data_IF_264465612346
#
_entry.id   IF_264465612346
#
_cell.length_a   1.000
_cell.length_b   1.000
_cell.length_c   1.000
_cell.angle_alpha   90.00
_cell.angle_beta   90.00
_cell.angle_gamma   90.00
#
_symmetry.space_group_name_H-M   'P 1'
#
loop_
_entity.id
_entity.type
_entity.pdbx_description
1 polymer ?
#
# COMPACT_ATOMS: atom_id res chain seq x y z
N UNK A 1 44.55 -6.01 55.57
CA UNK A 1 43.17 -6.72 55.64
C UNK A 1 42.28 -6.14 54.90
N UNK A 2 42.71 -4.58 54.44
CA UNK A 2 41.60 -3.58 53.81
C UNK A 2 41.68 -3.70 52.47
N UNK A 3 42.16 -4.71 51.93
CA UNK A 3 42.74 -5.17 50.17
C UNK A 3 41.72 -6.30 49.99
N UNK A 4 41.72 -7.09 50.24
CA UNK A 4 40.85 -8.54 50.25
C UNK A 4 39.47 -7.91 50.74
N UNK A 5 38.51 -6.57 51.26
CA UNK A 5 37.61 -6.85 51.59
C UNK A 5 37.49 -5.79 50.36
N UNK A 6 37.95 -5.08 49.90
CA UNK A 6 37.95 -4.13 48.27
C UNK A 6 37.86 -5.30 46.80
N UNK A 7 38.33 -6.09 47.34
CA UNK A 7 38.19 -6.77 46.09
C UNK A 7 36.89 -7.99 45.88
N UNK A 8 36.84 -8.10 47.09
CA UNK A 8 34.86 -8.98 47.57
C UNK A 8 33.69 -8.10 47.44
N UNK A 9 34.22 -6.54 47.62
CA UNK A 9 33.24 -5.40 47.52
C UNK A 9 33.29 -5.04 45.73
N UNK A 10 33.81 -5.28 45.05
CA UNK A 10 34.28 -4.72 44.02
C UNK A 10 33.64 -6.07 42.65
N UNK A 11 33.90 -7.11 43.39
CA UNK A 11 32.97 -8.47 42.48
C UNK A 11 31.70 -8.51 43.17
N UNK A 12 31.12 -8.50 44.64
CA UNK A 12 29.59 -8.32 44.67
C UNK A 12 29.15 -7.02 43.32
N UNK A 13 29.73 -5.95 43.75
CA UNK A 13 29.30 -4.11 42.62
C UNK A 13 28.92 -5.15 41.33
N UNK A 14 30.11 -5.72 40.73
CA UNK A 14 30.24 -6.14 39.34
C UNK A 14 29.07 -7.10 39.00
N UNK A 15 29.23 -8.03 39.78
CA UNK A 15 27.68 -9.22 40.03
C UNK A 15 27.04 -9.11 39.98
N UNK A 16 25.88 -7.76 41.10
CA UNK A 16 24.74 -7.22 41.13
C UNK A 16 25.03 -7.01 39.89
N UNK A 17 25.80 -5.65 39.32
CA UNK A 17 25.25 -4.78 37.67
C UNK A 17 25.41 -5.98 36.88
N UNK A 18 25.89 -6.61 36.69
CA UNK A 18 25.86 -7.88 35.74
C UNK A 18 24.14 -8.71 35.56
N UNK A 19 24.10 -8.73 36.91
CA UNK A 19 22.88 -9.94 36.94
C UNK A 19 21.64 -8.64 36.45
N UNK A 20 21.69 -7.73 37.12
CA UNK A 20 20.12 -6.17 36.74
C UNK A 20 19.99 -6.30 35.31
N UNK A 21 21.51 -6.25 34.42
CA UNK A 21 21.70 -5.87 32.94
C UNK A 21 20.88 -6.99 32.56
N UNK A 22 21.53 -8.48 32.86
CA UNK A 22 20.98 -9.65 32.38
C UNK A 22 19.59 -9.86 32.68
N UNK A 23 18.65 -9.32 33.98
CA UNK A 23 17.33 -9.33 34.01
C UNK A 23 16.50 -8.46 32.83
N UNK A 24 16.91 -7.34 33.14
CA UNK A 24 16.37 -6.19 32.32
C UNK A 24 16.65 -6.64 30.75
N UNK A 25 17.85 -7.27 30.11
CA UNK A 25 18.01 -7.76 28.71
C UNK A 25 16.93 -9.24 28.37
N UNK A 26 16.61 -9.81 29.20
CA UNK A 26 16.06 -10.74 29.17
C UNK A 26 14.49 -10.33 29.33
N UNK A 27 14.01 -9.47 30.05
CA UNK A 27 12.99 -8.51 30.71
C UNK A 27 12.33 -7.81 28.83
N UNK A 28 13.09 -7.78 28.13
CA UNK A 28 12.74 -6.30 27.27
C UNK A 28 13.50 -7.45 25.86
N UNK A 29 13.82 -8.46 26.00
CA UNK A 29 13.99 -9.54 25.26
C UNK A 29 12.81 -10.80 24.74
N UNK A 30 12.44 -10.63 26.04
CA UNK A 30 10.67 -11.70 26.30
C UNK A 30 9.78 -10.67 25.82
N UNK A 31 9.64 -9.40 26.07
CA UNK A 31 8.37 -8.37 25.76
C UNK A 31 8.34 -8.46 23.99
N UNK A 32 9.26 -8.10 23.66
CA UNK A 32 10.05 -7.77 22.31
C UNK A 32 9.19 -9.37 21.41
N UNK A 33 9.35 -9.99 22.00
CA UNK A 33 9.36 -12.12 21.59
C UNK A 33 7.53 -11.74 21.78
N UNK A 34 7.10 -11.56 22.71
CA UNK A 34 5.75 -11.65 22.85
C UNK A 34 5.13 -10.73 22.12
N UNK A 35 5.75 -9.32 21.87
CA UNK A 35 4.88 -8.73 20.93
C UNK A 35 5.05 -8.96 19.45
N UNK A 36 6.38 -9.58 18.93
CA UNK A 36 6.28 -9.71 17.67
C UNK A 36 5.37 -11.66 17.43
N UNK A 37 5.15 -12.11 18.15
CA UNK A 37 4.20 -13.36 18.23
C UNK A 37 2.89 -12.79 18.14
N UNK A 38 2.76 -11.94 18.81
CA UNK A 38 1.17 -11.55 18.78
C UNK A 38 0.35 -10.73 17.46
N UNK A 39 1.53 -9.97 17.37
CA UNK A 39 1.47 -9.15 15.96
C UNK A 39 1.37 -10.39 14.87
N UNK A 40 2.11 -11.12 14.75
CA UNK A 40 2.00 -12.59 14.05
C UNK A 40 0.31 -13.20 13.58
N UNK A 41 0.08 -13.36 14.98
CA UNK A 41 -1.36 -14.52 15.06
C UNK A 41 -2.09 -13.39 14.79
N UNK A 42 -2.10 -12.18 14.96
CA UNK A 42 -3.15 -11.28 14.59
C UNK A 42 -2.88 -10.91 13.16
N UNK A 43 -1.73 -11.06 12.25
CA UNK A 43 -1.92 -11.46 10.89
C UNK A 43 -2.26 -12.44 9.90
N UNK A 44 -1.97 -13.58 10.96
CA UNK A 44 -2.66 -14.82 10.29
C UNK A 44 -3.98 -15.31 10.82
N UNK A 45 -4.88 -14.52 12.09
CA UNK A 45 -6.07 -14.66 11.98
C UNK A 45 -7.04 -13.76 10.93
N UNK A 46 -6.08 -12.49 10.43
CA UNK A 46 -6.94 -11.39 9.65
C UNK A 46 -6.91 -11.84 8.77
N UNK A 47 -6.21 -13.01 7.94
CA UNK A 47 -5.72 -13.16 6.63
C UNK A 47 -7.04 -14.62 6.80
N UNK A 48 -6.94 -15.19 8.11
CA UNK A 48 -8.00 -16.18 7.80
C UNK A 48 -9.30 -15.80 7.69
N UNK A 49 -9.54 -14.69 8.80
CA UNK A 49 -10.85 -13.96 8.23
C UNK A 49 -10.86 -13.07 6.81
N UNK A 50 -10.06 -12.91 5.93
CA UNK A 50 -9.94 -12.24 5.42
C UNK A 50 -9.72 -13.63 3.90
N UNK A 51 -9.85 -14.31 3.68
CA UNK A 51 -9.64 -15.41 3.05
C UNK A 51 -11.10 -16.20 3.12
N UNK A 52 -11.54 -16.15 4.30
CA UNK A 52 -13.07 -16.74 4.65
C UNK A 52 -13.94 -15.60 4.23
N UNK A 53 -13.89 -14.44 4.51
CA UNK A 53 -14.57 -13.49 3.88
C UNK A 53 -14.62 -13.61 2.10
N UNK A 54 -13.25 -13.67 1.34
CA UNK A 54 -13.19 -13.71 0.39
C UNK A 54 -13.74 -15.05 -0.75
N UNK A 55 -13.95 -16.17 0.32
CA UNK A 55 -14.98 -17.01 -0.03
C UNK A 55 -16.03 -16.83 -0.47
N UNK A 56 -16.57 -16.40 1.26
CA UNK A 56 -17.45 -16.05 1.09
C UNK A 56 -18.65 -14.87 -0.24
N UNK A 57 -17.59 -13.95 -0.11
CA UNK A 57 -18.48 -12.86 -0.85
C UNK A 57 -18.50 -13.23 -2.61
N UNK A 58 -19.23 -13.05 -3.61
CA UNK A 58 -19.32 -13.30 -4.78
C UNK A 58 -18.15 -11.94 -5.23
N UNK A 59 -17.85 -12.64 -6.44
CA UNK A 59 -16.82 -11.90 -7.04
C UNK A 59 -17.30 -10.39 -8.14
N UNK A 60 -18.72 -10.49 -8.62
CA UNK A 60 -19.55 -8.77 -8.76
C UNK A 60 -19.58 -8.40 -7.59
N UNK A 61 -19.05 -7.95 -6.45
CA UNK A 61 -18.77 -7.09 -5.44
C UNK A 61 -17.72 -6.01 -6.02
N UNK A 62 -16.59 -6.90 -6.64
CA UNK A 62 -15.39 -6.42 -7.05
C UNK A 62 -15.23 -5.54 -8.59
N UNK A 63 -16.46 -6.33 -9.18
CA UNK A 63 -16.60 -5.76 -10.49
C UNK A 63 -17.22 -4.53 -10.04
N UNK A 64 -18.62 -4.28 -9.26
CA UNK A 64 -19.55 -3.24 -9.44
C UNK A 64 -18.40 -2.07 -8.76
N UNK A 65 -17.56 -2.34 -7.58
CA UNK A 65 -16.89 -1.12 -6.94
C UNK A 65 -15.78 -0.53 -7.97
N UNK A 66 -15.48 -1.39 -9.16
CA UNK A 66 -14.35 -1.16 -9.83
C UNK A 66 -15.45 0.22 -11.40
N UNK A 67 -16.12 -0.33 -11.38
CA UNK A 67 -17.20 -0.08 -12.07
C UNK A 67 -17.34 1.63 -11.68
N UNK A 68 -17.96 1.63 -10.34
CA UNK A 68 -18.35 2.79 -9.39
C UNK A 68 -17.01 3.61 -9.34
N UNK A 69 -15.80 3.43 -9.32
CA UNK A 69 -14.79 4.41 -8.99
C UNK A 69 -14.65 4.82 -10.40
N UNK A 70 -14.54 4.10 -11.45
CA UNK A 70 -14.01 4.80 -12.90
C UNK A 70 -15.19 5.80 -13.06
N UNK A 71 -16.74 5.21 -13.06
CA UNK A 71 -17.48 6.21 -13.75
C UNK A 71 -17.78 7.53 -12.71
N UNK A 72 -17.67 7.94 -11.18
CA UNK A 72 -17.10 8.76 -10.53
C UNK A 72 -15.79 9.49 -10.89
N UNK A 73 -14.33 9.02 -11.16
CA UNK A 73 -13.44 9.41 -11.72
C UNK A 73 -13.75 10.47 -13.36
N UNK A 74 -14.78 9.38 -14.02
CA UNK A 74 -15.14 10.54 -15.27
C UNK A 74 -15.97 11.35 -14.92
N UNK A 75 -16.91 11.85 -13.98
CA UNK A 75 -17.50 12.49 -13.50
C UNK A 75 -16.60 13.90 -12.79
N UNK A 76 -15.75 13.63 -12.10
CA UNK A 76 -14.57 14.53 -11.43
C UNK A 76 -14.14 15.02 -12.55
N UNK A 77 -13.52 14.15 -13.60
CA UNK A 77 -12.49 14.94 -14.50
C UNK A 77 -13.31 15.84 -15.53
N UNK A 78 -14.77 15.39 -15.73
CA UNK A 78 -15.91 16.24 -16.62
C UNK A 78 -15.60 17.65 -15.87
N UNK A 79 -16.14 18.05 -14.53
CA UNK A 79 -16.13 18.87 -13.45
C UNK A 79 -14.84 19.81 -13.51
N UNK A 80 -13.65 19.07 -13.71
CA UNK A 80 -12.75 19.65 -13.73
C UNK A 80 -12.09 20.46 -15.11
N UNK A 81 -13.05 19.55 -16.19
CA UNK A 81 -12.47 20.27 -17.39
C UNK A 81 -13.58 21.32 -17.94
N UNK A 82 -15.02 21.11 -16.98
CA UNK A 82 -15.90 22.37 -16.85
C UNK A 82 -15.14 23.68 -16.51
N UNK A 83 -14.65 22.99 -15.09
CA UNK A 83 -13.93 24.71 -14.43
C UNK A 83 -12.84 25.11 -14.98
N UNK A 84 -11.82 24.50 -16.11
CA UNK A 84 -11.19 25.44 -16.88
C UNK A 84 -10.97 24.33 -18.54
N UNK A 85 -11.89 25.08 -19.02
CA UNK A 85 -11.39 24.40 -20.49
C UNK A 85 -10.50 25.24 -21.83
N UNK A 86 -9.18 24.31 -20.81
CA UNK A 86 -8.69 24.80 -21.98
C UNK A 86 -7.25 23.91 -21.64
N UNK A 87 -7.51 22.46 -22.16
CA UNK A 87 -6.46 21.85 -22.85
C UNK A 87 -7.23 20.89 -23.77
N UNK A 88 -8.16 21.33 -24.74
CA UNK A 88 -8.10 19.80 -25.93
C UNK A 88 -6.56 19.65 -26.32
N UNK A 89 -6.40 18.68 -25.63
CA UNK A 89 -5.00 17.82 -26.48
C UNK A 89 -5.46 17.70 -27.74
N UNK A 90 -4.50 18.47 -28.75
CA UNK A 90 -4.41 17.91 -30.43
C UNK A 90 -4.28 16.78 -29.93
N UNK A 91 -5.22 15.91 -30.86
CA UNK A 91 -5.28 14.35 -30.81
C UNK A 91 -3.30 14.45 -31.56
N UNK A 92 -2.54 13.44 -30.84
CA UNK A 92 -0.91 13.29 -31.55
C UNK A 92 -0.99 12.99 -32.88
N UNK A 93 -2.40 12.49 -32.97
CA UNK A 93 -1.85 11.65 -34.52
C UNK A 93 -2.89 12.52 -35.73
N UNK A 94 -2.70 12.54 -36.96
CA UNK A 94 -3.83 12.87 -37.44
C UNK A 94 -4.90 11.83 -38.05
N UNK A 95 -6.15 12.81 -37.86
CA UNK A 95 -7.30 12.11 -37.84
C UNK A 95 -7.36 12.07 -39.53
N UNK A 96 -7.91 11.01 -40.06
CA UNK A 96 -8.65 11.41 -41.50
C UNK A 96 -9.87 11.06 -41.44
N UNK A 97 -10.38 11.90 -42.51
CA UNK A 97 -11.53 12.24 -42.98
C UNK A 97 -11.93 10.95 -44.42
N UNK A 98 -12.81 9.72 -44.46
CA UNK A 98 -13.43 9.27 -45.13
C UNK A 98 -14.23 9.94 -46.36
N UNK A 99 -13.94 10.24 -47.49
CA UNK A 99 -15.02 10.78 -48.45
C UNK A 99 -15.21 9.67 -49.63
N UNK A 100 -16.68 9.49 -49.77
CA UNK A 100 -17.43 8.56 -50.57
C UNK A 100 -17.50 9.61 -51.90
N UNK A 101 -16.72 9.30 -52.93
CA UNK A 101 -16.96 9.41 -54.44
C UNK A 101 -18.35 9.37 -54.87
N UNK A 102 -18.54 10.07 -56.05
CA UNK A 102 -19.78 9.33 -56.18
C UNK A 102 -19.85 8.18 -57.12
N UNK A 103 -18.72 7.96 -57.90
CA UNK A 103 -17.79 6.46 -58.18
C UNK A 103 -18.16 5.60 -57.42
N UNK A 104 -18.43 5.50 -55.83
CA UNK A 104 -18.19 4.43 -54.85
C UNK A 104 -16.99 4.35 -54.42
N UNK A 105 -15.45 4.98 -54.76
CA UNK A 105 -14.56 4.79 -54.38
C UNK A 105 -14.37 5.70 -53.24
N UNK A 106 -13.59 4.98 -52.16
CA UNK A 106 -13.60 5.64 -50.69
C UNK A 106 -11.79 6.19 -50.54
N UNK A 107 -11.89 7.66 -50.21
CA UNK A 107 -10.72 8.53 -50.06
C UNK A 107 -10.16 8.76 -48.54
N UNK A 108 -9.20 8.91 -48.19
CA UNK A 108 -8.77 9.01 -46.98
C UNK A 108 -8.04 10.27 -47.18
N UNK A 109 -8.28 11.25 -46.46
CA UNK A 109 -7.76 12.98 -46.35
C UNK A 109 -7.51 13.02 -45.22
N UNK A 110 -6.30 13.64 -44.80
CA UNK A 110 -6.16 13.93 -43.72
C UNK A 110 -7.21 15.35 -43.27
N UNK A 111 -7.43 15.29 -42.03
CA UNK A 111 -7.80 16.93 -41.47
C UNK A 111 -6.64 17.60 -41.10
N UNK A 112 -6.55 18.82 -42.35
CA UNK A 112 -5.73 20.04 -42.25
C UNK A 112 -6.51 21.23 -41.09
N UNK A 113 -6.03 20.93 -39.81
CA UNK A 113 -6.38 21.84 -39.24
C UNK A 113 -6.39 23.67 -39.84
#
# INVERSE_FOLDING_TARGET
LFTMNQIFLYGYTTACVGWIVSMVYLGLFTVSRQRNLRMLLESVTLRQLYEEHRMRRPPVQKYRSRHRTKLIVRRMLNKINQLGPRVHLLPEVPRWKLIYTSGGEVRAIPFTS
#
